data_IF_864078520472
#
_entry.id   IF_864078520472
#
_cell.length_a   1.000
_cell.length_b   1.000
_cell.length_c   1.000
_cell.angle_alpha   90.00
_cell.angle_beta   90.00
_cell.angle_gamma   90.00
#
_symmetry.space_group_name_H-M   'P 1'
#
loop_
_entity.id
_entity.type
_entity.pdbx_description
1 polymer ?
#
# COMPACT_ATOMS: atom_id res chain seq x y z
N UNK A 1 20.28 4.64 -16.64
CA UNK A 1 20.45 4.92 -15.47
C UNK A 1 19.73 6.40 -15.09
N UNK A 2 18.75 5.87 -13.59
CA UNK A 2 17.06 6.25 -13.38
C UNK A 2 17.60 7.32 -12.39
N UNK A 3 18.49 8.27 -12.60
CA UNK A 3 19.17 9.84 -12.39
C UNK A 3 19.25 9.99 -11.00
N UNK A 4 18.87 8.85 -10.21
CA UNK A 4 18.87 8.77 -8.72
C UNK A 4 20.09 8.68 -8.18
N UNK A 5 20.53 9.57 -7.24
CA UNK A 5 21.55 9.49 -6.56
C UNK A 5 21.60 7.69 -5.69
N UNK A 6 22.90 7.19 -4.71
CA UNK A 6 22.80 6.08 -4.67
C UNK A 6 22.23 6.07 -2.92
N UNK A 7 22.66 7.43 -2.43
CA UNK A 7 22.03 7.86 -1.09
C UNK A 7 20.31 8.31 -1.23
N UNK A 8 19.98 8.78 -2.32
CA UNK A 8 18.13 8.68 -2.38
C UNK A 8 18.06 7.13 -2.87
N UNK A 9 18.80 6.41 -3.34
CA UNK A 9 18.02 5.06 -3.18
C UNK A 9 17.78 4.18 -2.05
N UNK A 10 18.87 4.50 -1.30
CA UNK A 10 18.91 3.84 0.03
C UNK A 10 17.91 4.44 1.00
N UNK A 11 17.59 5.44 0.99
CA UNK A 11 16.32 6.30 1.79
C UNK A 11 15.38 5.51 1.09
N UNK A 12 15.05 6.13 -0.05
CA UNK A 12 13.69 4.99 -0.55
C UNK A 12 13.51 3.66 -0.25
N UNK A 13 14.38 3.16 -0.05
CA UNK A 13 14.43 1.91 -0.35
C UNK A 13 14.17 1.46 1.46
N UNK A 14 14.66 2.08 2.34
CA UNK A 14 14.38 2.39 3.78
C UNK A 14 12.78 2.41 4.52
N UNK A 15 12.75 3.77 3.76
CA UNK A 15 11.13 4.16 3.75
C UNK A 15 10.10 3.42 3.32
N UNK A 16 10.36 2.62 2.38
CA UNK A 16 9.34 1.39 1.78
C UNK A 16 9.59 0.29 2.97
N UNK A 17 10.71 -0.56 3.33
CA UNK A 17 10.66 -1.28 4.10
C UNK A 17 9.88 -1.46 5.38
N UNK A 18 10.03 -0.27 5.71
CA UNK A 18 9.50 0.39 7.54
C UNK A 18 8.09 0.37 7.07
N UNK A 19 7.27 0.75 5.83
CA UNK A 19 6.16 1.25 5.82
C UNK A 19 5.51 -0.65 5.45
N UNK A 20 6.48 -1.28 4.65
CA UNK A 20 6.20 -2.57 4.41
C UNK A 20 5.88 -3.41 5.94
N UNK A 21 6.99 -3.52 6.43
CA UNK A 21 6.65 -3.35 8.07
C UNK A 21 5.72 -3.01 8.99
N UNK A 22 4.97 -1.66 8.87
CA UNK A 22 4.05 -1.66 9.65
C UNK A 22 2.68 -1.88 8.66
N UNK A 23 2.68 -2.63 7.76
CA UNK A 23 1.69 -3.02 6.80
C UNK A 23 1.55 -4.62 7.70
N UNK A 24 2.53 -5.24 7.80
CA UNK A 24 2.75 -6.96 7.65
C UNK A 24 2.76 -7.00 9.02
N UNK A 25 2.77 -6.15 10.33
CA UNK A 25 3.04 -6.47 11.73
C UNK A 25 1.43 -6.48 11.96
N UNK A 26 0.89 -7.80 12.57
CA UNK A 26 -0.21 -7.95 13.31
C UNK A 26 -0.50 -6.53 13.89
N UNK A 27 -0.97 -5.97 12.94
CA UNK A 27 -1.95 -4.42 13.70
C UNK A 27 -1.90 -4.94 15.73
N UNK A 28 -1.63 -3.68 16.19
CA UNK A 28 -1.30 -3.60 17.12
C UNK A 28 -2.56 -3.20 17.89
N UNK A 29 -3.94 -4.24 17.25
CA UNK A 29 -5.05 -4.13 17.31
C UNK A 29 -5.92 -5.69 17.53
N UNK A 30 -6.11 -5.66 18.74
CA UNK A 30 -5.90 -7.46 19.22
C UNK A 30 -5.44 -8.58 18.23
N UNK A 31 -4.67 -9.43 18.61
CA UNK A 31 -4.69 -10.48 17.73
C UNK A 31 -5.79 -11.60 17.17
N UNK A 32 -7.07 -11.18 17.32
CA UNK A 32 -8.22 -11.32 16.95
C UNK A 32 -9.03 -10.88 16.17
N UNK A 33 -9.20 -10.59 14.66
CA UNK A 33 -9.65 -10.56 13.41
C UNK A 33 -10.64 -11.99 13.54
N UNK A 34 -10.11 -12.62 14.51
CA UNK A 34 -11.14 -14.26 14.57
C UNK A 34 -12.54 -13.77 16.02
N UNK A 35 -11.93 -13.07 16.49
CA UNK A 35 -12.98 -12.63 17.41
C UNK A 35 -14.04 -11.47 17.34
N UNK A 36 -13.71 -11.21 16.53
CA UNK A 36 -15.27 -10.66 15.88
C UNK A 36 -16.06 -10.85 14.68
N UNK A 37 -15.70 -12.19 14.82
CA UNK A 37 -16.76 -13.21 15.34
C UNK A 37 -17.71 -13.64 16.71
N UNK A 38 -18.12 -12.12 17.03
CA UNK A 38 -18.99 -12.36 17.93
C UNK A 38 -19.71 -13.72 17.62
N UNK A 39 -19.44 -14.67 18.70
CA UNK A 39 -20.34 -16.06 18.91
C UNK A 39 -21.46 -15.01 18.83
N UNK A 40 -22.82 -16.24 18.47
CA UNK A 40 -24.01 -15.39 18.35
C UNK A 40 -24.10 -15.27 19.58
N UNK A 41 -23.75 -14.46 20.60
CA UNK A 41 -24.74 -14.19 21.65
C UNK A 41 -25.45 -13.43 21.27
N UNK A 42 -27.02 -13.93 21.74
CA UNK A 42 -27.80 -12.71 21.75
C UNK A 42 -28.33 -11.94 21.96
N UNK A 43 -27.65 -10.83 20.70
CA UNK A 43 -27.70 -9.41 21.30
C UNK A 43 -28.99 -8.96 20.40
N UNK A 44 -29.64 -7.74 20.68
CA UNK A 44 -30.63 -7.29 19.85
C UNK A 44 -30.34 -7.18 18.26
N UNK A 45 -31.30 -7.26 17.39
CA UNK A 45 -32.01 -6.71 15.96
C UNK A 45 -30.72 -5.88 15.94
N UNK A 46 -30.53 -4.98 16.50
CA UNK A 46 -29.86 -3.48 16.76
C UNK A 46 -28.29 -3.85 16.51
N UNK A 47 -28.32 -4.56 17.11
CA UNK A 47 -26.53 -5.00 17.80
C UNK A 47 -25.88 -5.60 16.67
N UNK A 48 -26.85 -6.59 15.97
CA UNK A 48 -26.26 -7.51 14.76
C UNK A 48 -26.08 -6.39 13.65
N UNK A 49 -27.01 -5.58 13.47
CA UNK A 49 -26.63 -4.79 12.50
C UNK A 49 -25.38 -3.86 12.25
N UNK A 50 -24.85 -3.63 13.84
CA UNK A 50 -23.54 -2.83 13.50
C UNK A 50 -22.27 -3.86 13.89
N UNK A 51 -22.63 -5.05 14.40
CA UNK A 51 -21.54 -6.26 13.91
C UNK A 51 -21.11 -6.41 12.68
N UNK A 52 -22.15 -6.30 11.71
CA UNK A 52 -21.97 -6.61 10.41
C UNK A 52 -21.08 -5.52 10.06
N UNK A 53 -21.79 -4.37 9.83
CA UNK A 53 -21.01 -2.67 9.97
C UNK A 53 -19.62 -3.21 10.38
N UNK A 54 -19.69 -3.48 11.71
CA UNK A 54 -18.02 -3.00 11.67
C UNK A 54 -17.19 -4.17 11.05
N UNK A 55 -17.60 -5.54 10.74
CA UNK A 55 -16.80 -6.54 10.16
C UNK A 55 -16.49 -6.09 8.47
N UNK A 56 -17.68 -5.54 7.71
CA UNK A 56 -17.98 -5.18 6.34
C UNK A 56 -16.22 -3.79 6.54
N UNK A 57 -16.25 -3.31 7.56
CA UNK A 57 -15.53 -1.94 7.21
C UNK A 57 -14.31 -2.88 7.60
N UNK A 58 -13.78 -3.40 8.70
CA UNK A 58 -12.37 -4.50 8.68
C UNK A 58 -11.96 -5.35 7.43
N UNK A 59 -13.12 -5.34 7.00
CA UNK A 59 -12.55 -6.07 5.53
C UNK A 59 -12.03 -5.31 4.27
N UNK A 60 -12.60 -4.10 4.24
CA UNK A 60 -12.80 -2.99 2.80
C UNK A 60 -11.29 -2.61 3.67
N UNK A 61 -10.80 -2.21 4.91
CA UNK A 61 -9.43 -1.67 5.31
C UNK A 61 -8.41 -3.19 5.35
N UNK A 62 -8.69 -3.62 5.49
CA UNK A 62 -7.66 -5.33 5.52
C UNK A 62 -7.54 -5.04 3.95
N UNK A 63 -8.69 -4.77 3.09
CA UNK A 63 -8.48 -5.09 1.42
C UNK A 63 -7.48 -4.44 1.10
N UNK A 64 -7.26 -2.87 1.58
CA UNK A 64 -7.17 -1.73 1.48
C UNK A 64 -5.29 -1.83 1.79
N UNK A 65 -5.09 -2.30 2.83
CA UNK A 65 -3.56 -3.11 3.38
C UNK A 65 -3.19 -3.75 2.62
N UNK A 66 -3.55 -4.54 2.40
CA UNK A 66 -3.43 -5.58 1.17
C UNK A 66 -2.66 -4.94 -0.27
N UNK A 67 -3.26 -4.56 -0.78
CA UNK A 67 -3.17 -3.79 -1.89
C UNK A 67 -2.12 -2.80 -1.77
N UNK A 68 -1.94 -2.07 -0.73
CA UNK A 68 -0.87 -0.95 -0.28
C UNK A 68 0.40 -2.24 -0.31
N UNK A 69 0.65 -2.98 0.65
CA UNK A 69 1.45 -3.81 0.40
C UNK A 69 2.12 -4.53 -0.75
N UNK A 70 1.47 -5.07 -1.51
CA UNK A 70 1.16 -5.64 -2.80
C UNK A 70 2.00 -4.09 -4.03
N UNK A 71 1.95 -2.85 -3.62
CA UNK A 71 2.06 -2.20 -4.41
C UNK A 71 3.92 -2.07 -3.93
N UNK A 72 4.28 -1.99 -2.22
CA UNK A 72 4.95 -1.90 -1.99
C UNK A 72 6.38 -2.62 -1.87
N UNK A 73 5.95 -4.05 -2.44
CA UNK A 73 6.61 -5.27 -2.49
C UNK A 73 6.92 -5.17 -3.76
N UNK A 74 5.94 -4.77 -4.98
CA UNK A 74 6.31 -4.61 -6.06
C UNK A 74 7.72 -3.37 -6.07
N UNK A 75 7.15 -2.21 -5.45
CA UNK A 75 8.65 -1.44 -5.54
C UNK A 75 10.18 -1.76 -5.01
N UNK A 76 9.71 -2.28 -4.04
CA UNK A 76 11.08 -3.16 -3.63
C UNK A 76 11.62 -3.99 -4.62
N UNK A 77 11.01 -5.03 -5.06
CA UNK A 77 11.09 -5.77 -6.64
C UNK A 77 12.13 -5.03 -7.18
N UNK A 78 11.42 -3.64 -7.64
CA UNK A 78 12.16 -2.99 -8.36
C UNK A 78 13.49 -2.49 -8.71
N UNK A 79 13.74 -2.17 -6.97
CA UNK A 79 15.28 -2.78 -6.53
C UNK A 79 15.88 -3.28 -6.82
N UNK A 80 15.74 -4.39 -6.79
CA UNK A 80 16.37 -5.88 -7.53
C UNK A 80 16.48 -5.79 -8.45
N UNK A 81 15.70 -5.09 -9.61
CA UNK A 81 16.24 -5.72 -10.91
C UNK A 81 16.61 -4.16 -11.65
N UNK A 82 17.03 -3.28 -10.74
CA UNK A 82 17.54 -2.42 -10.96
C UNK A 82 16.64 -1.25 -11.84
N UNK A 83 14.90 -1.67 -12.04
CA UNK A 83 13.91 -0.78 -12.79
C UNK A 83 13.77 0.60 -12.00
N UNK A 84 13.95 0.50 -10.79
CA UNK A 84 13.20 1.51 -9.95
C UNK A 84 13.63 3.01 -10.38
N UNK A 85 12.06 3.68 -10.33
CA UNK A 85 12.56 4.98 -10.98
C UNK A 85 11.86 5.34 -12.19
N UNK A 86 11.93 3.90 -12.83
CA UNK A 86 11.29 4.57 -14.08
C UNK A 86 10.00 4.21 -14.10
N UNK A 87 9.71 5.01 -15.33
CA UNK A 87 8.01 4.87 -15.47
C UNK A 87 7.57 3.44 -16.32
N UNK A 88 6.62 2.91 -15.82
CA UNK A 88 5.98 1.03 -16.38
C UNK A 88 5.88 1.33 -17.81
N UNK A 89 5.22 2.40 -18.36
CA UNK A 89 4.09 2.93 -19.61
C UNK A 89 5.02 3.65 -20.29
N UNK A 90 6.56 4.55 -19.96
CA UNK A 90 6.70 5.01 -21.13
C UNK A 90 8.61 4.94 -20.80
N UNK A 91 9.09 4.00 -19.79
CA UNK A 91 10.55 4.26 -19.55
C UNK A 91 11.36 5.47 -19.13
N UNK A 92 10.39 6.82 -18.87
CA UNK A 92 11.19 7.80 -18.40
C UNK A 92 11.29 7.55 -16.76
N UNK A 93 12.38 8.34 -16.35
CA UNK A 93 12.06 8.42 -15.30
C UNK A 93 11.22 9.38 -13.75
N UNK A 94 10.72 8.60 -13.06
CA UNK A 94 10.22 9.51 -12.73
C UNK A 94 10.97 10.19 -12.01
N UNK A 95 10.36 11.06 -11.55
CA UNK A 95 11.05 12.60 -10.93
C UNK A 95 11.50 12.00 -9.25
N UNK A 96 12.77 12.74 -8.23
CA UNK A 96 13.18 12.70 -7.31
C UNK A 96 11.65 12.92 -6.10
N UNK A 97 10.90 14.05 -6.39
CA UNK A 97 9.89 14.62 -5.06
C UNK A 97 8.81 14.02 -5.21
N UNK A 98 8.15 13.12 -6.84
CA UNK A 98 7.27 12.11 -6.39
C UNK A 98 7.57 11.13 -6.00
N UNK A 99 9.14 10.59 -6.09
CA UNK A 99 9.09 8.98 -5.42
C UNK A 99 9.13 9.23 -3.84
N UNK A 100 9.98 10.61 -3.55
CA UNK A 100 9.71 11.16 -2.39
C UNK A 100 8.33 11.34 -1.24
N UNK A 101 7.27 11.81 -2.19
CA UNK A 101 6.01 11.67 -1.78
C UNK A 101 5.29 10.39 -1.44
N UNK A 102 5.45 9.69 -2.81
CA UNK A 102 5.18 8.57 -3.28
C UNK A 102 6.15 7.09 -3.55
N UNK A 103 6.86 6.72 -2.90
CA UNK A 103 7.84 5.79 -2.86
C UNK A 103 7.70 4.15 -4.07
N UNK A 104 6.29 4.30 -3.68
CA UNK A 104 5.41 2.79 -4.21
C UNK A 104 5.23 3.34 -5.62
N UNK A 105 5.35 4.61 -6.15
CA UNK A 105 4.62 4.98 -7.42
C UNK A 105 5.52 4.04 -8.72
N UNK A 106 4.67 3.61 -9.25
CA UNK A 106 5.12 3.11 -10.79
C UNK A 106 5.05 4.31 -11.99
N UNK A 107 4.31 4.66 -12.35
CA UNK A 107 4.11 5.69 -13.13
C UNK A 107 4.88 7.12 -13.11
N UNK A 108 4.98 7.63 -14.19
CA UNK A 108 5.58 9.48 -14.31
C UNK A 108 4.13 10.35 -14.24
N UNK A 109 4.20 11.58 -13.76
CA UNK A 109 3.36 12.72 -13.78
C UNK A 109 2.71 12.52 -14.85
N UNK A 110 2.98 12.80 -15.94
CA UNK A 110 2.35 12.59 -17.08
C UNK A 110 1.65 11.41 -17.13
N UNK A 111 2.12 10.34 -17.26
CA UNK A 111 1.50 9.06 -17.55
C UNK A 111 0.06 8.60 -16.50
N UNK A 112 0.68 9.00 -15.45
CA UNK A 112 -0.67 9.11 -14.12
C UNK A 112 -1.95 10.09 -14.40
N UNK A 113 -1.12 11.00 -15.18
CA UNK A 113 -2.67 12.02 -15.18
C UNK A 113 -3.47 11.25 -16.46
N UNK A 114 -2.55 11.19 -17.71
CA UNK A 114 -3.64 10.48 -18.29
C UNK A 114 -4.42 9.53 -18.16
N UNK A 115 -3.41 8.35 -17.20
CA UNK A 115 -4.57 7.07 -16.58
C UNK A 115 -5.37 7.86 -15.65
N UNK A 116 -5.58 8.98 -15.02
CA UNK A 116 -6.67 9.11 -14.17
C UNK A 116 -7.96 10.41 -15.13
N UNK A 117 -7.61 10.45 -16.60
CA UNK A 117 -8.32 10.82 -17.47
C UNK A 117 -9.09 9.95 -18.33
N UNK A 118 -8.92 8.57 -17.88
CA UNK A 118 -9.89 7.48 -18.77
C UNK A 118 -10.44 6.45 -17.75
N UNK A 119 -10.51 7.43 -16.28
CA UNK A 119 -11.38 6.71 -15.59
C UNK A 119 -12.26 7.62 -15.56
#
# INVERSE_FOLDING_TARGET
MNGLAPEQLALLRAILEERLGALAAPASAPANARELAVEEIETSPADKATVRLLNDLALEAAGHNAAQALAIRRALARFDDGSYGMCDECGQNIGFSRLQARPEARLCIACQTRAEKRV
#
